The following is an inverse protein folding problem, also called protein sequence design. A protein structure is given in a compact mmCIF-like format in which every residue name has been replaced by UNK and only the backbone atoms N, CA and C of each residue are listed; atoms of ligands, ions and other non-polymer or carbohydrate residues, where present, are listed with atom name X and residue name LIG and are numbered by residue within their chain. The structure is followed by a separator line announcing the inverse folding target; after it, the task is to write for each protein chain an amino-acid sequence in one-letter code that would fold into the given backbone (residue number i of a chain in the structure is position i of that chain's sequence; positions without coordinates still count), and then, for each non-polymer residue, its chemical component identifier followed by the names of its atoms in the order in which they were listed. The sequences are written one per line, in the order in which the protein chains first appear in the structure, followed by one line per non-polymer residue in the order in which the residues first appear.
data_IF_957797383361
#
_entry.id   IF_957797383361
#
_cell.length_a   1.000
_cell.length_b   1.000
_cell.length_c   1.000
_cell.angle_alpha   90.00
_cell.angle_beta   90.00
_cell.angle_gamma   90.00
#
_symmetry.space_group_name_H-M   'P 1'
#
loop_
_entity.id
_entity.type
_entity.pdbx_description
1 polymer ?
#
# COMPACT_ATOMS: atom_id res chain seq x y z
N UNK A 1 8.33 -5.65 -3.62
CA UNK A 1 6.99 -4.91 -3.67
C UNK A 1 5.98 -6.65 -2.87
N UNK A 2 5.67 -8.09 -2.88
CA UNK A 2 5.18 -8.89 -2.70
C UNK A 2 5.74 -9.10 -0.98
N UNK A 3 7.15 -9.32 -1.11
CA UNK A 3 7.12 -9.30 0.91
C UNK A 3 7.01 -8.52 1.56
N UNK A 4 6.80 -7.25 0.64
CA UNK A 4 6.02 -5.95 1.92
C UNK A 4 4.76 -6.11 2.15
N UNK A 5 3.98 -6.39 0.76
CA UNK A 5 2.69 -7.09 1.03
C UNK A 5 2.30 -8.14 2.28
N UNK A 6 3.14 -8.93 2.22
CA UNK A 6 3.04 -10.41 3.04
C UNK A 6 3.69 -9.51 4.26
N UNK A 7 4.86 -9.03 4.51
CA UNK A 7 4.88 -8.21 5.76
C UNK A 7 3.95 -7.19 6.58
N UNK A 8 3.03 -6.94 5.53
CA UNK A 8 2.12 -6.16 5.91
C UNK A 8 0.49 -7.22 6.57
N UNK A 9 0.45 -7.84 5.94
CA UNK A 9 -0.67 -9.04 6.09
C UNK A 9 -0.04 -10.08 7.25
N UNK A 10 1.31 -10.03 7.73
CA UNK A 10 1.45 -11.20 9.11
C UNK A 10 1.67 -10.25 9.67
N UNK A 11 1.31 -8.80 9.85
CA UNK A 11 1.46 -7.45 11.00
C UNK A 11 3.13 -7.32 11.43
N UNK A 12 3.90 -7.01 10.65
CA UNK A 12 4.72 -6.90 10.69
C UNK A 12 5.64 -5.46 10.27
N UNK A 13 6.44 -4.76 11.57
CA UNK A 13 6.56 -3.48 10.79
C UNK A 13 7.73 -3.65 9.80
N UNK A 14 8.08 -2.67 8.69
CA UNK A 14 8.81 -3.28 7.94
C UNK A 14 9.32 -1.42 7.13
N UNK A 15 10.34 -1.60 6.76
CA UNK A 15 10.83 -0.43 6.04
C UNK A 15 11.60 -0.76 4.38
N UNK A 16 10.94 0.15 4.00
CA UNK A 16 11.07 -0.17 2.09
C UNK A 16 11.71 1.11 1.68
N UNK A 17 12.82 1.17 1.21
CA UNK A 17 14.00 1.68 0.71
C UNK A 17 13.37 1.31 -1.37
N UNK A 18 13.17 2.27 -1.78
CA UNK A 18 12.61 1.95 -3.43
C UNK A 18 12.26 3.28 -3.92
N UNK A 19 13.03 3.33 -5.30
CA UNK A 19 12.99 4.36 -6.24
C UNK A 19 11.66 4.96 -6.73
N UNK A 20 11.81 6.33 -7.01
CA UNK A 20 10.01 6.65 -7.56
C UNK A 20 9.90 5.59 -8.94
N UNK A 21 8.63 5.90 -9.20
CA UNK A 21 8.25 4.47 -10.33
C UNK A 21 8.25 3.19 -10.38
N UNK A 22 9.22 3.05 -8.69
CA UNK A 22 9.03 1.38 -8.30
C UNK A 22 7.60 0.40 -8.02
N UNK A 23 6.33 0.85 -8.04
CA UNK A 23 5.30 0.94 -7.79
C UNK A 23 5.13 0.00 -6.33
N UNK A 24 5.37 1.48 -5.35
CA UNK A 24 5.28 1.05 -4.07
C UNK A 24 3.87 1.46 -3.43
N UNK A 25 3.09 1.50 -4.31
CA UNK A 25 1.34 1.79 -4.30
C UNK A 25 0.87 0.42 -3.94
N UNK A 26 1.76 -0.61 -4.90
CA UNK A 26 0.80 -2.24 -4.64
C UNK A 26 1.15 -2.80 -3.19
N UNK A 27 2.15 -2.68 -2.35
CA UNK A 27 2.30 -3.34 -1.09
C UNK A 27 0.91 -2.90 -0.15
N UNK A 28 0.81 -1.44 -0.19
CA UNK A 28 -0.16 -1.63 1.03
C UNK A 28 -1.63 -1.68 0.08
N UNK A 29 -1.87 -1.61 -0.94
CA UNK A 29 -3.43 -1.94 -1.63
C UNK A 29 -3.17 -3.52 -1.83
N UNK A 30 -2.61 -4.18 -2.30
CA UNK A 30 -3.04 -6.01 -2.31
C UNK A 30 -3.06 -6.36 -0.88
N UNK A 31 -3.08 -6.34 0.44
CA UNK A 31 -3.77 -6.82 1.59
C UNK A 31 -4.90 -6.79 1.62
N UNK A 32 -5.83 -5.01 1.33
CA UNK A 32 -6.89 -5.06 1.22
C UNK A 32 -7.72 -5.78 -0.04
N UNK A 33 -7.34 -5.79 -1.12
CA UNK A 33 -7.72 -6.46 -1.97
C UNK A 33 -8.65 -8.30 -1.28
N UNK A 34 -8.11 -8.81 -0.92
CA UNK A 34 -8.30 -10.44 0.06
C UNK A 34 -9.33 -10.21 0.73
N UNK A 35 -10.23 -11.14 0.14
CA UNK A 35 -11.36 -11.61 1.13
C UNK A 35 -11.33 -11.72 2.70
N UNK A 36 -10.33 -12.13 3.31
CA UNK A 36 -10.58 -12.01 4.54
C UNK A 36 -10.14 -10.72 5.14
N UNK A 37 -10.00 -10.21 4.35
CA UNK A 37 -9.45 -8.65 4.40
C UNK A 37 -10.90 -7.24 3.89
N UNK A 38 -11.80 -8.08 3.67
CA UNK A 38 -13.07 -7.56 3.44
C UNK A 38 -13.46 -6.82 4.45
N UNK A 39 -13.85 -5.02 4.46
CA UNK A 39 -13.86 -4.53 5.40
C UNK A 39 -13.25 -3.88 6.45
N UNK A 40 -11.64 -3.85 5.88
CA UNK A 40 -10.68 -3.56 6.39
C UNK A 40 -10.24 -2.20 5.76
N UNK A 41 -9.43 -1.33 6.33
CA UNK A 41 -9.24 -0.22 6.11
C UNK A 41 -7.43 0.36 6.05
N UNK A 42 -7.02 0.64 5.62
CA UNK A 42 -5.42 0.91 5.47
C UNK A 42 -5.52 2.58 5.50
N UNK A 43 -4.73 3.06 6.79
CA UNK A 43 -4.54 4.76 6.69
C UNK A 43 -3.16 4.87 6.08
N UNK A 44 -3.17 5.85 4.68
CA UNK A 44 -2.08 5.87 3.65
C UNK A 44 -1.77 7.44 4.55
N UNK A 45 -0.48 8.19 4.94
CA UNK A 45 -0.12 9.26 5.35
C UNK A 45 0.66 9.51 4.27
N UNK A 46 1.05 10.78 3.38
CA UNK A 46 1.26 11.01 2.27
C UNK A 46 1.62 12.95 2.21
N UNK A 47 2.85 13.30 2.30
CA UNK A 47 2.48 14.66 2.45
C UNK A 47 2.21 15.56 1.36
N UNK A 48 1.68 15.01 0.02
CA UNK A 48 1.23 15.73 -1.12
C UNK A 48 0.13 15.17 -1.52
N UNK A 49 -1.50 16.33 -1.50
CA UNK A 49 -2.31 16.22 -2.31
C UNK A 49 -2.55 15.51 -3.64
N UNK A 50 -1.84 16.20 -4.03
CA UNK A 50 -1.63 15.46 -5.62
C UNK A 50 -1.44 14.24 -5.89
N UNK A 51 -0.62 13.51 -4.77
CA UNK A 51 0.08 11.65 -4.67
C UNK A 51 -0.96 10.94 -4.28
N UNK A 52 -2.25 11.73 -3.34
CA UNK A 52 -3.06 11.00 -3.10
C UNK A 52 -4.02 11.15 -4.40
N UNK A 53 -4.62 12.22 -5.28
CA UNK A 53 -5.56 11.98 -6.35
C UNK A 53 -5.33 11.28 -7.18
N UNK A 54 -3.85 10.90 -7.59
CA UNK A 54 -3.37 10.11 -8.76
C UNK A 54 -3.62 8.55 -7.52
N UNK A 55 -3.07 8.56 -7.09
CA UNK A 55 -3.59 7.03 -6.20
C UNK A 55 -5.06 6.47 -6.61
N UNK A 56 -6.03 7.63 -5.69
CA UNK A 56 -7.91 7.46 -6.57
C UNK A 56 -7.76 7.42 -8.08
N UNK A 57 -6.91 8.06 -8.83
CA UNK A 57 -7.57 7.45 -10.38
C UNK A 57 -6.88 6.56 -11.02
N UNK A 58 -5.87 6.02 -9.97
CA UNK A 58 -5.42 4.38 -10.75
C UNK A 58 -6.36 4.02 -10.12
N UNK A 59 -7.28 3.63 -9.16
CA UNK A 59 -8.25 2.51 -8.89
C UNK A 59 -9.68 2.72 -9.54
#
# INVERSE_FOLDING_TARGET
QLDVAEALLLRVDCLVIAGTGSGKTTPFLLPLLLSENKGKFALIVSPLLLLQAEQVSLI
#
